data_IF_773174375883
#
_entry.id   IF_773174375883
#
_cell.length_a   1.000
_cell.length_b   1.000
_cell.length_c   1.000
_cell.angle_alpha   90.00
_cell.angle_beta   90.00
_cell.angle_gamma   90.00
#
_symmetry.space_group_name_H-M   'P 1'
#
loop_
_entity.id
_entity.type
_entity.pdbx_description
1 polymer ?
#
# COMPACT_ATOMS: atom_id res chain seq x y z
N UNK A 1 -38.18 3.59 -10.33
CA UNK A 1 -37.19 4.34 -11.39
C UNK A 1 -36.10 5.38 -10.26
N UNK A 2 -34.75 5.25 -10.24
CA UNK A 2 -33.40 5.42 -9.39
C UNK A 2 -33.18 6.40 -8.89
N UNK A 3 -33.98 7.19 -7.50
CA UNK A 3 -33.66 8.27 -7.13
C UNK A 3 -32.31 8.18 -6.73
N UNK A 4 -31.46 9.35 -7.38
CA UNK A 4 -30.32 9.25 -6.74
C UNK A 4 -30.35 10.62 -5.58
N UNK A 5 -29.62 10.07 -4.89
CA UNK A 5 -29.46 10.67 -3.11
C UNK A 5 -28.42 12.37 -3.60
N UNK A 6 -29.07 13.14 -2.48
CA UNK A 6 -28.26 14.27 -2.42
C UNK A 6 -27.26 14.51 -2.44
N UNK A 7 -26.13 15.23 -3.29
CA UNK A 7 -24.53 15.45 -2.81
C UNK A 7 -24.02 16.41 -1.68
N UNK A 8 -23.52 15.55 -0.76
CA UNK A 8 -23.18 16.48 0.27
C UNK A 8 -22.63 17.84 -0.17
N UNK A 9 -22.68 18.75 0.96
CA UNK A 9 -22.22 20.09 0.90
C UNK A 9 -20.52 20.13 0.29
N UNK A 10 -19.90 19.98 1.07
CA UNK A 10 -18.48 19.78 0.34
C UNK A 10 -18.13 19.71 -0.44
N UNK A 11 -18.76 18.82 -1.27
CA UNK A 11 -18.60 18.85 -3.10
C UNK A 11 -18.71 20.09 -3.59
N UNK A 12 -17.98 20.54 -4.38
CA UNK A 12 -17.67 21.94 -5.38
C UNK A 12 -18.88 21.89 -6.19
N UNK A 13 -19.61 22.68 -6.08
CA UNK A 13 -20.65 23.22 -7.20
C UNK A 13 -20.66 22.41 -8.55
N UNK A 14 -19.35 23.11 -9.33
CA UNK A 14 -19.03 22.52 -10.44
C UNK A 14 -19.48 21.21 -10.77
N UNK A 15 -18.67 20.65 -9.79
CA UNK A 15 -18.70 18.95 -9.37
C UNK A 15 -19.79 18.36 -9.67
N UNK A 16 -21.28 18.96 -8.50
CA UNK A 16 -21.91 18.84 -8.55
C UNK A 16 -23.18 18.95 -10.14
N UNK A 17 -22.67 19.62 -10.49
CA UNK A 17 -23.20 20.13 -11.69
C UNK A 17 -23.00 19.14 -12.77
N UNK A 18 -21.93 18.86 -12.50
CA UNK A 18 -20.93 17.52 -13.09
C UNK A 18 -21.53 16.21 -13.31
N UNK A 19 -21.55 15.88 -11.92
CA UNK A 19 -22.00 14.58 -11.55
C UNK A 19 -23.37 14.50 -11.79
N UNK A 20 -24.09 15.35 -11.60
CA UNK A 20 -25.71 15.59 -11.65
C UNK A 20 -26.35 15.11 -13.39
N UNK A 21 -25.37 15.68 -14.11
CA UNK A 21 -25.91 15.72 -15.52
C UNK A 21 -24.98 14.21 -16.07
N UNK A 22 -24.52 13.75 -15.21
CA UNK A 22 -23.65 11.97 -15.96
C UNK A 22 -24.66 11.13 -15.34
N UNK A 23 -25.88 11.53 -14.32
CA UNK A 23 -26.49 10.72 -13.81
C UNK A 23 -27.84 11.09 -14.76
N UNK A 24 -28.25 12.20 -15.08
CA UNK A 24 -29.13 12.39 -15.99
C UNK A 24 -29.96 10.81 -16.83
N UNK A 25 -31.32 10.40 -16.58
CA UNK A 25 -32.09 9.81 -17.61
C UNK A 25 -32.32 9.90 -18.79
N UNK A 26 -31.98 11.34 -19.12
CA UNK A 26 -32.06 12.03 -20.32
C UNK A 26 -30.88 11.82 -20.94
N UNK A 27 -30.55 10.76 -21.77
CA UNK A 27 -29.00 10.97 -22.53
C UNK A 27 -28.41 12.01 -23.52
N UNK A 28 -29.43 13.07 -23.62
CA UNK A 28 -28.68 14.35 -24.26
C UNK A 28 -28.61 15.25 -23.21
N UNK A 29 -28.28 15.17 -21.89
CA UNK A 29 -28.22 15.81 -21.15
C UNK A 29 -26.44 15.76 -20.35
N UNK A 30 -26.64 13.62 -20.39
CA UNK A 30 -25.91 13.49 -20.26
C UNK A 30 -23.86 13.88 -21.38
N UNK A 31 -23.08 14.70 -20.40
CA UNK A 31 -22.14 15.12 -20.70
C UNK A 31 -21.11 13.83 -22.06
N UNK A 32 -20.56 14.68 -22.94
CA UNK A 32 -19.73 13.26 -23.86
C UNK A 32 -18.07 13.48 -23.23
N UNK A 33 -17.57 12.82 -23.40
CA UNK A 33 -16.22 12.33 -22.81
C UNK A 33 -15.34 13.67 -23.38
N UNK A 34 -15.66 14.65 -24.70
CA UNK A 34 -14.79 15.38 -24.70
C UNK A 34 -15.23 15.99 -23.79
N UNK A 35 -16.46 17.06 -23.50
CA UNK A 35 -16.64 17.90 -22.30
C UNK A 35 -16.64 17.41 -21.28
N UNK A 36 -16.42 16.24 -21.03
CA UNK A 36 -15.55 16.37 -19.39
C UNK A 36 -13.95 16.16 -19.43
N UNK A 37 -13.44 15.74 -20.62
CA UNK A 37 -12.14 15.77 -20.35
C UNK A 37 -11.55 17.66 -21.00
N UNK A 38 -12.65 18.29 -21.08
CA UNK A 38 -12.55 19.90 -21.07
C UNK A 38 -12.51 20.43 -19.59
N UNK A 39 -13.07 20.23 -18.99
CA UNK A 39 -12.99 20.65 -17.18
C UNK A 39 -11.91 20.62 -16.50
N UNK A 40 -11.57 22.01 -15.91
CA UNK A 40 -10.68 22.45 -15.41
C UNK A 40 -9.78 21.58 -14.45
N UNK A 41 -11.09 21.04 -13.56
CA UNK A 41 -10.21 20.04 -12.34
C UNK A 41 -9.80 19.01 -12.75
N UNK A 42 -10.82 18.29 -13.61
CA UNK A 42 -10.25 17.04 -14.53
C UNK A 42 -8.75 17.06 -15.09
N UNK A 43 -8.52 18.19 -15.78
CA UNK A 43 -7.37 18.46 -16.66
C UNK A 43 -6.28 18.53 -15.68
N UNK A 44 -6.29 19.11 -14.14
CA UNK A 44 -5.44 19.73 -13.17
C UNK A 44 -4.90 17.67 -12.80
N UNK A 45 -5.99 17.26 -12.39
CA UNK A 45 -5.65 16.03 -11.97
C UNK A 45 -4.65 14.65 -13.28
N UNK A 46 -5.24 15.02 -14.13
CA UNK A 46 -4.49 14.16 -15.63
C UNK A 46 -2.79 14.77 -15.37
N UNK A 47 -2.78 16.04 -15.52
CA UNK A 47 -1.81 16.55 -15.54
C UNK A 47 -0.87 16.01 -13.75
N UNK A 48 -1.61 16.48 -13.29
CA UNK A 48 -0.75 15.75 -11.86
C UNK A 48 -0.08 14.73 -11.59
N UNK A 49 -1.14 13.27 -12.28
CA UNK A 49 -0.79 12.02 -12.36
C UNK A 49 0.35 11.58 -13.24
N UNK A 50 0.18 12.44 -14.85
CA UNK A 50 1.65 12.53 -15.69
C UNK A 50 2.52 13.28 -14.74
N UNK A 51 2.54 13.87 -14.02
CA UNK A 51 3.89 14.73 -12.98
C UNK A 51 4.27 13.47 -12.28
N UNK A 52 3.21 12.93 -11.48
CA UNK A 52 3.73 11.88 -10.41
C UNK A 52 4.16 10.52 -11.02
N UNK A 53 3.69 10.52 -12.23
CA UNK A 53 4.48 9.03 -12.89
C UNK A 53 5.73 9.55 -13.64
N UNK A 54 6.34 10.30 -14.39
CA UNK A 54 7.97 11.30 -14.49
C UNK A 54 8.48 11.23 -12.87
N UNK A 55 8.38 11.72 -11.98
CA UNK A 55 8.95 12.00 -10.88
C UNK A 55 9.31 10.29 -10.31
N UNK A 56 8.17 9.75 -10.58
CA UNK A 56 8.39 8.06 -9.87
C UNK A 56 9.44 7.59 -10.93
N UNK A 57 9.52 7.62 -12.11
CA UNK A 57 10.36 7.19 -13.22
C UNK A 57 11.97 7.87 -12.68
N UNK A 58 11.88 8.80 -12.40
CA UNK A 58 12.77 9.86 -12.31
C UNK A 58 13.90 9.45 -11.31
N UNK A 59 12.78 9.14 -10.28
CA UNK A 59 13.28 8.62 -8.69
C UNK A 59 14.02 7.30 -8.88
N UNK A 60 13.24 6.32 -9.84
CA UNK A 60 13.30 4.58 -10.09
C UNK A 60 15.35 4.67 -10.48
N UNK A 61 15.37 5.54 -11.79
CA UNK A 61 16.54 5.40 -12.31
C UNK A 61 17.66 6.14 -11.46
N UNK A 62 17.39 7.26 -11.06
CA UNK A 62 18.09 7.80 -9.47
C UNK A 62 19.07 6.85 -8.44
N UNK A 63 18.03 5.86 -7.60
CA UNK A 63 18.54 5.31 -7.06
C UNK A 63 18.72 3.59 -7.88
N UNK A 64 19.05 3.42 -8.69
CA UNK A 64 19.36 2.61 -9.87
C UNK A 64 21.06 3.27 -9.98
N UNK A 65 21.24 4.22 -10.42
CA UNK A 65 22.26 4.42 -11.15
C UNK A 65 23.63 4.60 -9.23
N UNK A 66 22.69 5.07 -8.14
CA UNK A 66 23.28 5.25 -7.05
C UNK A 66 23.79 3.59 -6.47
N UNK A 67 22.81 2.81 -6.87
CA UNK A 67 23.23 1.29 -6.21
C UNK A 67 24.45 1.06 -7.26
N UNK A 68 24.89 1.33 -8.39
CA UNK A 68 25.70 0.85 -9.14
C UNK A 68 27.35 1.51 -8.83
N UNK A 69 27.15 2.68 -8.09
CA UNK A 69 28.34 3.10 -7.26
C UNK A 69 28.80 3.01 -5.87
N UNK A 70 27.91 1.74 -5.48
CA UNK A 70 28.60 1.48 -4.52
C UNK A 70 29.82 0.30 -4.18
N UNK A 71 31.07 0.26 -3.86
CA UNK A 71 32.02 -0.76 -3.76
C UNK A 71 31.30 -2.00 -2.97
N UNK A 72 31.60 -3.45 -3.56
CA UNK A 72 31.63 -4.70 -3.02
C UNK A 72 31.84 -4.56 -1.04
N UNK A 73 31.28 -5.00 -0.64
CA UNK A 73 31.37 -5.24 1.33
C UNK A 73 32.15 -6.27 1.41
N UNK A 74 33.93 -6.28 1.69
CA UNK A 74 34.62 -7.27 2.03
C UNK A 74 34.09 -8.10 3.46
N UNK A 75 33.99 -9.12 3.13
CA UNK A 75 33.42 -10.07 4.41
C UNK A 75 34.29 -10.20 5.41
N UNK A 76 33.39 -9.44 6.56
CA UNK A 76 34.07 -9.72 8.44
C UNK A 76 32.97 -10.66 8.62
N UNK A 77 33.48 -12.03 9.10
CA UNK A 77 32.48 -13.24 9.74
C UNK A 77 32.58 -12.69 11.31
N UNK A 78 31.14 -12.61 11.89
CA UNK A 78 31.44 -12.22 13.59
C UNK A 78 31.78 -13.45 14.39
N UNK A 79 32.37 -12.71 15.48
CA UNK A 79 32.56 -13.37 16.75
C UNK A 79 31.54 -12.73 17.82
N UNK A 80 30.87 -13.49 18.83
CA UNK A 80 29.74 -13.09 19.95
C UNK A 80 30.58 -12.95 21.16
N UNK A 81 30.86 -11.58 21.61
CA UNK A 81 31.06 -10.98 23.17
C UNK A 81 29.45 -10.36 23.68
N UNK A 82 29.28 -11.32 24.99
CA UNK A 82 28.36 -11.23 25.57
C UNK A 82 28.89 -10.15 26.41
N UNK A 83 27.86 -8.64 26.93
CA UNK A 83 27.86 -7.62 27.96
C UNK A 83 26.39 -7.80 27.98
N UNK A 84 25.76 -7.49 29.42
CA UNK A 84 24.66 -7.00 29.53
C UNK A 84 24.66 -5.31 29.86
N UNK A 85 23.68 -4.74 29.64
CA UNK A 85 23.21 -3.29 29.79
C UNK A 85 23.59 -2.36 31.25
N UNK A 86 24.29 -1.79 31.09
CA UNK A 86 24.42 -0.67 32.13
C UNK A 86 24.26 0.64 31.68
N UNK A 87 22.85 1.45 32.46
CA UNK A 87 22.54 2.85 31.93
C UNK A 87 23.36 3.56 32.89
N UNK A 88 23.71 4.80 31.84
CA UNK A 88 23.93 6.04 32.56
C UNK A 88 23.60 7.25 31.49
N UNK A 89 22.76 8.25 32.81
CA UNK A 89 22.28 9.16 32.35
C UNK A 89 23.05 10.59 32.31
N UNK A 90 23.10 10.90 31.38
CA UNK A 90 23.87 12.53 31.07
C UNK A 90 23.05 13.94 30.59
N UNK A 91 23.05 14.13 31.34
CA UNK A 91 22.30 15.78 31.02
C UNK A 91 23.13 17.10 30.34
N UNK A 92 23.04 17.36 29.59
CA UNK A 92 23.58 19.05 29.19
C UNK A 92 22.71 19.93 28.55
N UNK A 93 22.47 20.69 29.15
CA UNK A 93 21.66 22.04 28.62
C UNK A 93 22.29 22.34 27.39
N UNK A 94 21.88 23.43 26.42
CA UNK A 94 22.69 24.47 25.58
C UNK A 94 21.89 25.72 26.50
N UNK A 95 22.54 26.29 26.77
CA UNK A 95 22.38 27.90 27.08
C UNK A 95 22.85 28.80 25.93
N UNK A 96 22.28 29.56 25.03
CA UNK A 96 23.09 30.43 24.24
C UNK A 96 21.46 31.46 23.75
N UNK A 97 21.67 32.91 24.08
CA UNK A 97 20.82 33.86 23.86
C UNK A 97 20.78 34.63 22.94
N UNK A 98 19.38 34.50 21.51
CA UNK A 98 19.12 35.88 21.30
C UNK A 98 17.31 35.89 21.26
N UNK A 99 17.15 37.33 21.63
CA UNK A 99 15.73 37.37 21.20
C UNK A 99 16.14 38.92 20.10
N UNK A 100 15.46 39.50 19.47
CA UNK A 100 14.21 39.26 19.72
C UNK A 100 13.58 39.56 18.35
N UNK A 101 11.70 38.91 18.37
CA UNK A 101 10.51 40.12 17.97
C UNK A 101 9.07 39.34 18.11
N UNK A 102 8.76 39.67 18.59
CA UNK A 102 7.48 39.15 18.76
C UNK A 102 6.08 39.79 17.57
N UNK A 103 5.98 38.83 16.71
CA UNK A 103 4.55 38.65 16.40
C UNK A 103 3.47 37.69 16.36
N UNK A 104 2.34 38.16 17.19
CA UNK A 104 1.36 37.00 17.55
C UNK A 104 0.85 36.79 16.47
N UNK A 105 1.14 35.60 15.88
CA UNK A 105 0.53 34.91 15.07
C UNK A 105 -0.61 33.86 15.67
N UNK A 106 -2.25 33.94 15.33
CA UNK A 106 -3.07 33.52 15.49
C UNK A 106 -2.83 31.93 15.67
N UNK A 107 -3.10 30.91 16.88
CA UNK A 107 -3.34 29.88 16.34
C UNK A 107 -3.89 29.04 15.88
N UNK A 108 -2.90 28.63 14.62
CA UNK A 108 -3.61 27.88 13.69
C UNK A 108 -3.47 26.19 14.95
N UNK A 109 -4.51 26.19 14.41
CA UNK A 109 -4.90 24.61 15.61
C UNK A 109 -4.08 23.53 14.35
N UNK A 110 -3.12 23.30 14.73
CA UNK A 110 -2.87 22.08 13.97
C UNK A 110 -3.56 21.19 14.16
N UNK A 111 -4.99 20.36 13.49
CA UNK A 111 -5.36 19.66 13.86
C UNK A 111 -4.92 18.38 13.16
N UNK A 112 -4.29 17.83 14.39
CA UNK A 112 -3.32 16.42 14.35
C UNK A 112 -4.02 15.58 13.00
N UNK A 113 -3.26 15.68 11.94
CA UNK A 113 -3.02 14.77 10.59
C UNK A 113 -2.20 13.42 10.90
N UNK A 114 -2.90 13.05 12.12
CA UNK A 114 -2.07 11.30 12.46
C UNK A 114 -3.39 11.00 11.90
N UNK A 115 -3.39 10.73 10.19
CA UNK A 115 -3.54 9.11 9.29
C UNK A 115 -3.17 8.02 10.29
N UNK A 116 -3.80 7.38 10.77
CA UNK A 116 -3.12 6.68 11.25
C UNK A 116 -2.91 5.25 10.32
N UNK A 117 -1.89 5.18 9.90
CA UNK A 117 -1.72 3.89 8.41
C UNK A 117 -2.44 2.92 8.96
N UNK A 118 -3.66 2.56 8.49
CA UNK A 118 -4.11 1.10 8.96
C UNK A 118 -3.26 0.04 8.48
N UNK A 119 -2.30 -0.21 8.77
CA UNK A 119 -1.25 -1.21 8.92
C UNK A 119 -1.96 -2.83 9.06
N UNK A 120 -1.82 -3.07 7.78
CA UNK A 120 -2.36 -4.92 7.75
C UNK A 120 -1.52 -5.34 8.47
N UNK A 121 -2.13 -6.90 8.97
CA UNK A 121 -1.49 -7.04 10.28
C UNK A 121 -1.53 -8.74 9.73
N UNK A 122 -0.57 -10.14 9.93
CA UNK A 122 -0.94 -11.29 9.53
C UNK A 122 -2.19 -11.48 10.52
N UNK A 123 -3.03 -12.50 9.82
CA UNK A 123 -3.78 -13.27 11.08
C UNK A 123 -3.08 -14.42 11.73
N UNK A 124 -3.00 -14.61 13.07
CA UNK A 124 -2.14 -15.46 13.87
C UNK A 124 -3.38 -16.81 13.34
N UNK A 125 -2.08 -17.63 13.01
CA UNK A 125 -2.25 -19.37 12.22
C UNK A 125 -1.13 -19.85 12.53
N UNK A 126 -1.09 -21.15 12.37
CA UNK A 126 -0.47 -22.38 12.49
C UNK A 126 0.34 -21.85 11.19
N UNK A 127 0.19 -21.70 9.74
CA UNK A 127 0.65 -20.94 8.73
C UNK A 127 2.17 -20.27 9.20
N UNK A 128 2.10 -19.31 10.23
CA UNK A 128 3.18 -18.75 10.87
C UNK A 128 4.10 -19.45 10.81
N UNK A 129 4.36 -20.69 11.35
CA UNK A 129 5.50 -21.82 11.43
C UNK A 129 6.18 -22.09 10.43
N UNK A 130 5.86 -22.07 9.54
CA UNK A 130 6.50 -22.19 7.90
C UNK A 130 6.98 -20.94 7.31
N UNK A 131 7.13 -19.72 8.09
CA UNK A 131 7.67 -18.36 7.51
C UNK A 131 8.73 -17.53 8.86
N UNK A 132 9.71 -17.08 7.62
CA UNK A 132 10.62 -16.05 8.46
C UNK A 132 9.88 -14.89 8.23
N UNK A 133 9.65 -13.99 9.28
CA UNK A 133 9.40 -12.73 9.22
C UNK A 133 10.42 -11.64 9.94
N UNK A 134 10.97 -10.37 8.58
CA UNK A 134 11.42 -9.75 9.03
C UNK A 134 10.75 -8.20 8.85
N UNK A 135 10.55 -7.61 10.38
CA UNK A 135 9.40 -6.35 9.81
C UNK A 135 8.13 -6.84 8.77
N UNK A 136 8.24 -6.19 8.07
CA UNK A 136 6.68 -6.47 7.06
C UNK A 136 7.09 -7.18 5.81
N UNK A 137 8.05 -8.20 5.86
CA UNK A 137 8.43 -8.86 4.82
C UNK A 137 8.38 -10.06 5.38
N UNK A 138 7.74 -11.54 4.90
CA UNK A 138 7.18 -12.66 5.27
C UNK A 138 7.84 -13.49 4.07
N UNK A 139 8.35 -14.11 4.43
CA UNK A 139 9.26 -15.31 3.81
C UNK A 139 9.29 -16.84 3.87
N UNK A 140 8.52 -17.54 3.30
CA UNK A 140 8.75 -19.11 3.21
C UNK A 140 9.96 -19.74 3.66
N UNK A 141 9.65 -20.66 4.55
CA UNK A 141 10.91 -21.01 4.95
C UNK A 141 11.76 -22.14 3.99
N UNK A 142 12.81 -22.39 4.00
CA UNK A 142 13.17 -23.41 2.93
C UNK A 142 13.12 -24.70 3.37
N UNK A 143 12.25 -25.13 4.88
CA UNK A 143 12.44 -26.06 5.46
C UNK A 143 11.35 -27.07 5.53
N UNK A 144 10.49 -26.81 4.75
CA UNK A 144 9.40 -27.60 3.83
C UNK A 144 8.89 -27.13 2.71
N UNK A 145 8.17 -27.83 2.26
CA UNK A 145 7.75 -27.81 0.74
C UNK A 145 5.60 -27.63 1.16
N UNK A 146 4.93 -27.21 2.30
CA UNK A 146 3.87 -26.80 2.17
C UNK A 146 3.45 -25.29 2.01
N UNK A 147 1.66 -25.85 1.18
CA UNK A 147 1.12 -24.41 0.84
C UNK A 147 1.33 -23.67 2.42
N UNK A 148 1.22 -22.34 2.09
CA UNK A 148 1.26 -21.28 3.22
C UNK A 148 0.42 -19.95 2.61
N UNK A 149 -0.79 -20.30 3.06
CA UNK A 149 -1.74 -19.17 2.26
C UNK A 149 -1.63 -18.36 3.91
N UNK A 150 -1.16 -16.94 3.72
CA UNK A 150 -1.42 -15.59 4.96
C UNK A 150 -2.43 -14.46 4.42
N UNK A 151 -3.18 -14.67 5.78
CA UNK A 151 -4.21 -13.62 5.92
C UNK A 151 -3.89 -12.34 6.42
N UNK A 152 -4.07 -11.19 6.00
CA UNK A 152 -4.13 -10.24 6.97
C UNK A 152 -5.46 -9.62 6.69
N UNK A 153 -5.20 -8.82 8.58
CA UNK A 153 -6.38 -7.90 9.29
C UNK A 153 -6.00 -6.20 9.11
N UNK A 154 -6.89 -5.82 8.53
CA UNK A 154 -8.64 -5.86 8.69
C UNK A 154 -8.66 -6.38 7.25
N UNK A 155 -9.92 -6.71 7.11
CA UNK A 155 -10.66 -7.14 5.56
C UNK A 155 -10.30 -5.45 4.92
N UNK A 156 -10.11 -6.01 3.66
CA UNK A 156 -9.86 -4.81 2.88
C UNK A 156 -11.01 -5.13 1.70
N UNK A 157 -11.96 -3.87 2.66
CA UNK A 157 -13.21 -4.14 1.55
C UNK A 157 -13.58 -2.43 0.70
N UNK A 158 -12.30 -1.28 0.98
CA UNK A 158 -12.75 0.30 0.38
C UNK A 158 -11.12 0.06 0.20
N UNK A 159 -10.98 1.59 -0.83
CA UNK A 159 -9.82 2.17 -0.56
C UNK A 159 -8.41 1.22 -1.56
N UNK A 160 -7.48 1.77 -2.06
CA UNK A 160 -6.46 0.91 -2.08
C UNK A 160 -5.29 0.24 -1.66
N UNK A 161 -4.91 -0.95 -1.56
CA UNK A 161 -3.67 -1.82 -0.97
C UNK A 161 -2.98 -2.43 -1.84
N UNK A 162 -1.54 -1.95 -1.81
CA UNK A 162 -0.30 -2.14 -2.56
C UNK A 162 0.41 -3.38 -2.27
N UNK A 163 0.04 -4.41 -2.83
CA UNK A 163 0.68 -5.68 -2.61
C UNK A 163 2.37 -6.06 -3.16
N UNK A 164 3.21 -6.23 -2.40
CA UNK A 164 4.70 -6.53 -3.63
C UNK A 164 5.14 -7.80 -2.96
N UNK A 165 5.14 -8.85 -4.31
CA UNK A 165 5.58 -10.01 -4.29
C UNK A 165 7.37 -9.72 -4.67
N UNK A 166 8.06 -10.19 -4.24
CA UNK A 166 9.33 -10.42 -4.89
C UNK A 166 10.16 -11.65 -4.76
N UNK A 167 10.53 -12.13 -5.73
CA UNK A 167 11.33 -13.17 -6.21
C UNK A 167 10.69 -14.52 -5.00
N UNK A 168 9.32 -14.74 -5.85
CA UNK A 168 8.95 -16.00 -5.54
C UNK A 168 8.69 -16.86 -6.66
N UNK A 169 8.99 -18.34 -6.12
CA UNK A 169 8.79 -18.96 -7.39
C UNK A 169 7.59 -19.62 -8.21
N UNK A 170 6.75 -19.80 -6.99
CA UNK A 170 5.55 -20.54 -7.02
C UNK A 170 4.64 -19.68 -6.36
N UNK A 171 3.61 -18.93 -6.61
CA UNK A 171 2.40 -18.22 -6.18
C UNK A 171 1.59 -18.54 -7.33
N UNK A 172 0.94 -19.11 -6.20
CA UNK A 172 -0.23 -19.76 -6.42
C UNK A 172 -1.79 -18.63 -6.68
N UNK A 173 -2.13 -17.96 -6.30
CA UNK A 173 -3.24 -16.95 -6.38
C UNK A 173 -2.83 -15.81 -5.24
N UNK A 174 -3.46 -14.92 -5.38
CA UNK A 174 -4.24 -13.86 -4.78
C UNK A 174 -5.19 -13.16 -4.39
N UNK A 175 -6.21 -12.70 -3.41
CA UNK A 175 -6.77 -12.72 -3.34
C UNK A 175 -7.70 -12.01 -2.35
N UNK A 176 -9.09 -11.30 -2.34
CA UNK A 176 -9.73 -11.05 -0.67
C UNK A 176 -10.64 -12.02 -0.51
N UNK A 177 -10.60 -12.89 1.16
CA UNK A 177 -11.28 -13.13 1.59
C UNK A 177 -12.14 -12.39 2.88
N UNK A 178 -13.10 -13.15 2.89
CA UNK A 178 -14.14 -12.74 3.95
C UNK A 178 -13.58 -13.07 5.33
N UNK A 179 -13.85 -12.29 6.26
CA UNK A 179 -13.27 -11.94 7.81
C UNK A 179 -13.26 -13.45 8.29
N UNK A 180 -14.37 -14.41 8.05
CA UNK A 180 -14.72 -15.61 9.15
C UNK A 180 -13.44 -16.88 8.29
N UNK A 181 -12.70 -16.73 7.33
CA UNK A 181 -12.06 -17.52 6.47
C UNK A 181 -10.52 -17.22 7.04
N UNK A 182 -10.23 -19.02 7.71
CA UNK A 182 -9.30 -19.25 8.49
C UNK A 182 -8.40 -20.29 7.43
N UNK A 183 -7.05 -20.23 7.28
CA UNK A 183 -6.09 -21.42 6.67
C UNK A 183 -5.27 -21.89 8.06
N UNK A 184 -5.37 -23.35 7.91
CA UNK A 184 -4.21 -24.10 8.79
C UNK A 184 -3.26 -24.17 7.94
N UNK A 185 -2.08 -24.90 8.56
CA UNK A 185 -0.53 -25.41 7.90
C UNK A 185 -0.72 -26.20 6.57
N UNK A 186 -0.41 -26.19 5.84
CA UNK A 186 -0.36 -26.78 4.10
C UNK A 186 -1.67 -26.49 3.31
N UNK A 187 -2.85 -25.41 4.05
CA UNK A 187 -3.85 -25.47 3.35
C UNK A 187 -3.58 -24.18 2.60
N UNK A 188 -3.37 -24.73 0.81
CA UNK A 188 -3.84 -23.78 -0.20
C UNK A 188 -4.75 -22.83 -0.50
N UNK A 189 -5.35 -22.33 -1.02
CA UNK A 189 -6.32 -20.73 -1.28
C UNK A 189 -7.49 -21.61 -1.73
N UNK A 190 -7.83 -22.92 -2.58
CA UNK A 190 -8.42 -23.46 -2.63
C UNK A 190 -8.97 -24.66 -2.21
N UNK A 191 -8.58 -24.85 -0.54
CA UNK A 191 -9.21 -25.56 0.33
C UNK A 191 -10.38 -25.04 1.01
N UNK A 192 -10.56 -23.69 0.69
CA UNK A 192 -12.16 -23.34 0.74
C UNK A 192 -12.94 -23.01 -0.21
N UNK A 193 -14.09 -22.51 0.41
CA UNK A 193 -15.93 -22.37 -0.56
C UNK A 193 -15.21 -20.94 -1.79
N UNK A 194 -15.42 -21.14 -2.59
CA UNK A 194 -15.13 -19.60 -3.80
C UNK A 194 -16.39 -18.69 -3.31
N UNK A 195 -17.53 -19.00 -2.31
CA UNK A 195 -18.22 -17.62 -2.29
C UNK A 195 -17.46 -17.23 -0.71
N UNK A 196 -16.31 -17.36 -0.30
CA UNK A 196 -16.13 -16.41 0.89
C UNK A 196 -14.32 -16.01 0.29
N UNK A 197 -13.94 -16.06 -0.56
CA UNK A 197 -13.03 -15.67 -1.00
C UNK A 197 -12.77 -15.19 -3.13
N UNK A 198 -12.43 -14.19 -3.23
CA UNK A 198 -12.29 -13.59 -4.65
C UNK A 198 -10.84 -14.23 -4.94
N UNK A 199 -10.82 -14.98 -5.69
CA UNK A 199 -9.22 -15.35 -5.73
C UNK A 199 -9.14 -14.95 -7.45
N UNK A 200 -7.70 -14.19 -6.91
CA UNK A 200 -7.31 -14.01 -8.81
C UNK A 200 -6.15 -15.23 -8.91
N UNK A 201 -6.44 -15.79 -9.35
CA UNK A 201 -5.34 -17.02 -9.85
C UNK A 201 -4.45 -16.60 -10.91
N UNK A 202 -3.06 -16.79 -10.54
CA UNK A 202 -1.96 -16.40 -11.99
C UNK A 202 -1.70 -17.75 -12.37
N UNK A 203 -2.16 -17.39 -13.69
CA UNK A 203 -2.01 -18.67 -14.70
C UNK A 203 -0.61 -18.35 -14.96
N UNK A 204 0.62 -19.23 -13.80
CA UNK A 204 2.06 -19.59 -14.08
C UNK A 204 2.21 -19.97 -16.14
N UNK A 205 2.83 -18.72 -17.05
CA UNK A 205 2.82 -19.85 -18.06
C UNK A 205 4.48 -20.34 -17.78
N UNK A 206 4.52 -21.50 -18.42
CA UNK A 206 5.92 -22.32 -18.22
C UNK A 206 6.68 -22.00 -18.51
N UNK A 207 7.75 -22.44 -17.37
CA UNK A 207 9.24 -22.73 -17.00
C UNK A 207 9.92 -21.54 -17.41
N UNK A 208 10.93 -21.35 -16.68
CA UNK A 208 12.24 -21.39 -16.25
C UNK A 208 12.70 -20.30 -15.48
N UNK A 209 13.12 -20.86 -14.13
CA UNK A 209 14.25 -19.84 -13.31
C UNK A 209 13.82 -18.19 -13.44
N UNK A 210 12.86 -17.85 -13.70
CA UNK A 210 12.63 -16.14 -13.64
C UNK A 210 11.55 -16.41 -12.07
N UNK A 211 12.36 -15.77 -11.41
CA UNK A 211 11.97 -14.68 -10.25
C UNK A 211 10.67 -13.63 -10.42
N UNK A 212 9.86 -14.09 -10.29
CA UNK A 212 8.92 -13.01 -10.26
C UNK A 212 8.67 -11.74 -9.58
N UNK A 213 8.91 -10.62 -9.91
CA UNK A 213 8.73 -9.32 -8.66
C UNK A 213 7.58 -8.66 -9.07
N UNK A 214 6.31 -8.98 -8.83
CA UNK A 214 5.04 -8.40 -8.85
C UNK A 214 4.55 -7.27 -8.24
N UNK A 215 4.17 -6.23 -8.45
CA UNK A 215 3.98 -5.00 -7.93
C UNK A 215 2.24 -5.41 -8.08
N UNK A 216 1.21 -5.05 -7.68
CA UNK A 216 -0.57 -5.12 -7.22
C UNK A 216 -1.10 -4.16 -6.94
N UNK A 217 -1.54 -2.94 -7.90
CA UNK A 217 -2.27 -1.94 -7.07
C UNK A 217 -3.93 -2.43 -7.48
N UNK A 218 -4.84 -2.68 -6.16
CA UNK A 218 -6.36 -2.86 -6.14
C UNK A 218 -7.18 -1.57 -5.92
N UNK A 219 -8.06 -1.44 -6.51
CA UNK A 219 -9.00 -0.63 -6.13
C UNK A 219 -10.43 -0.78 -5.93
N UNK A 220 -10.43 -0.33 -4.94
CA UNK A 220 -12.22 -0.80 -4.17
C UNK A 220 -12.84 0.74 -4.00
N UNK A 221 -14.17 0.75 -4.95
CA UNK A 221 -15.14 1.84 -4.87
C UNK A 221 -15.55 2.21 -3.38
#
# INVERSE_FOLDING_TARGET
>A
SGQHSELPEFVPKELKELITSMLSLDSKRRPTTKQIMQQSTIKMYLRMQEEKERMQEENSLLKQQLAKQQPQPIAYKPKPINIEPKQQSISTQPKVTSQPKIMIEPPVTQATVTQVRKVLSPVESKVLQDIEVNGDTYKHTEENGNWCTLLYNPVINKGIVKFEVLRVKELFAVGIADESVRYGRDEGPDAREERFVILMMMVLKETLDSTMDLVQEWRFA
#
